data_IF_589219621031
#
_entry.id   IF_589219621031
#
_cell.length_a   1.000
_cell.length_b   1.000
_cell.length_c   1.000
_cell.angle_alpha   90.00
_cell.angle_beta   90.00
_cell.angle_gamma   90.00
#
_symmetry.space_group_name_H-M   'P 1'
#
loop_
_entity.id
_entity.type
_entity.pdbx_description
1 polymer ?
#
# COMPACT_ATOMS: atom_id res chain seq x y z
N UNK A 1 4.14 -46.94 8.14
CA UNK A 1 4.29 -45.86 7.07
C UNK A 1 5.52 -45.08 7.77
N UNK A 2 6.46 -44.82 6.82
CA UNK A 2 8.10 -43.87 6.88
C UNK A 2 8.25 -42.78 8.24
N UNK A 3 8.89 -42.71 8.71
CA UNK A 3 10.57 -42.35 8.69
C UNK A 3 10.56 -40.92 8.50
N UNK A 4 11.37 -39.82 9.17
CA UNK A 4 12.90 -39.93 9.50
C UNK A 4 12.82 -38.34 10.60
N UNK A 5 13.99 -38.27 11.46
CA UNK A 5 15.20 -38.43 11.20
C UNK A 5 16.17 -37.42 12.58
N UNK A 6 17.40 -37.69 12.45
CA UNK A 6 17.67 -37.52 13.98
C UNK A 6 19.51 -37.15 13.65
N UNK A 7 20.18 -36.59 14.29
CA UNK A 7 21.36 -36.79 14.68
C UNK A 7 22.28 -35.47 14.09
N UNK A 8 23.47 -34.57 14.84
CA UNK A 8 24.00 -34.65 16.46
C UNK A 8 24.70 -33.60 16.08
N UNK A 9 25.02 -32.85 17.66
CA UNK A 9 25.41 -31.77 18.20
C UNK A 9 27.16 -32.39 18.63
N UNK A 10 27.54 -30.75 19.10
CA UNK A 10 28.90 -30.56 19.72
C UNK A 10 30.18 -29.97 19.11
N UNK A 11 30.69 -29.42 19.27
CA UNK A 11 30.87 -28.35 20.50
C UNK A 11 32.38 -27.57 20.58
N UNK A 12 32.42 -26.69 21.37
CA UNK A 12 33.56 -25.60 21.27
C UNK A 12 35.09 -25.32 21.12
N UNK A 13 35.69 -24.87 20.40
CA UNK A 13 37.03 -23.65 20.97
C UNK A 13 38.35 -24.22 20.89
N UNK A 14 39.17 -23.47 20.90
CA UNK A 14 39.59 -22.91 20.06
C UNK A 14 41.30 -22.81 19.78
N UNK A 15 42.56 -22.25 19.12
CA UNK A 15 44.04 -22.06 18.94
C UNK A 15 44.74 -22.18 17.41
N UNK A 16 45.95 -20.81 17.29
CA UNK A 16 46.60 -20.83 16.30
C UNK A 16 46.48 -20.95 14.94
N UNK A 17 46.69 -19.68 14.61
CA UNK A 17 48.19 -19.29 13.96
C UNK A 17 48.75 -20.51 13.27
N UNK A 18 49.26 -20.87 12.43
CA UNK A 18 50.41 -20.91 11.45
C UNK A 18 50.39 -21.75 10.52
N UNK A 19 50.93 -21.02 9.04
CA UNK A 19 52.04 -21.14 8.73
C UNK A 19 51.76 -22.50 7.61
N UNK A 20 52.46 -22.64 6.77
CA UNK A 20 52.53 -23.63 5.68
C UNK A 20 54.12 -23.40 4.79
N UNK A 21 55.02 -23.17 5.25
CA UNK A 21 55.81 -24.57 4.84
C UNK A 21 56.52 -23.99 3.71
N UNK A 22 57.64 -24.22 3.90
CA UNK A 22 58.95 -24.47 2.10
C UNK A 22 59.28 -25.95 2.94
N UNK A 23 60.39 -26.69 2.20
CA UNK A 23 62.17 -26.50 2.23
C UNK A 23 62.59 -27.26 0.87
N UNK A 24 63.79 -27.90 0.79
CA UNK A 24 65.39 -27.00 0.88
C UNK A 24 66.25 -27.82 -0.10
N UNK A 25 67.19 -27.04 -0.48
CA UNK A 25 68.57 -27.49 -0.31
C UNK A 25 69.23 -27.09 -1.63
N UNK A 26 70.70 -26.11 -1.15
CA UNK A 26 71.88 -27.30 0.04
C UNK A 26 72.90 -26.06 0.23
N UNK A 27 73.71 -26.22 1.24
CA UNK A 27 75.00 -25.33 1.58
C UNK A 27 75.90 -25.19 0.53
N UNK A 28 76.69 -23.98 0.67
CA UNK A 28 78.04 -24.05 1.00
C UNK A 28 78.27 -22.18 1.34
N UNK A 29 79.38 -22.04 2.28
CA UNK A 29 79.83 -21.07 2.49
C UNK A 29 80.96 -20.96 1.75
N UNK A 30 81.49 -19.33 0.89
CA UNK A 30 82.23 -19.03 0.29
C UNK A 30 83.00 -17.74 0.40
N UNK A 31 84.41 -17.83 1.18
CA UNK A 31 85.14 -16.18 1.62
C UNK A 31 84.85 -15.29 0.59
N UNK A 32 85.01 -13.93 1.00
CA UNK A 32 85.43 -12.78 0.76
C UNK A 32 87.35 -13.25 0.49
N UNK A 33 87.63 -12.42 -1.09
CA UNK A 33 89.05 -12.41 -1.45
C UNK A 33 88.98 -11.34 -2.15
N UNK A 34 90.04 -9.85 -1.59
CA UNK A 34 90.11 -9.33 -2.77
C UNK A 34 91.34 -9.16 -3.15
N UNK A 35 91.16 -8.89 -4.43
CA UNK A 35 92.77 -8.35 -4.94
C UNK A 35 92.52 -7.38 -6.72
N UNK A 36 93.25 -6.46 -6.90
CA UNK A 36 92.60 -5.66 -7.61
C UNK A 36 93.44 -5.89 -8.93
N UNK A 37 92.90 -4.68 -9.97
CA UNK A 37 93.26 -4.22 -11.16
C UNK A 37 92.26 -3.73 -12.11
N UNK A 38 92.23 -2.23 -12.61
CA UNK A 38 92.13 -2.19 -13.80
C UNK A 38 90.50 -2.83 -14.90
N UNK A 39 89.54 -1.72 -15.00
CA UNK A 39 89.84 -1.79 -16.00
C UNK A 39 88.41 -0.10 -15.87
N UNK A 40 89.10 1.19 -16.51
CA UNK A 40 88.47 2.13 -16.89
C UNK A 40 87.35 1.76 -17.60
N UNK A 41 85.98 0.78 -17.58
CA UNK A 41 85.13 0.63 -18.59
C UNK A 41 84.22 1.80 -18.54
N UNK A 42 84.74 3.19 -19.07
CA UNK A 42 84.17 4.20 -19.24
C UNK A 42 82.31 4.18 -19.83
N UNK A 43 81.76 3.93 -18.71
CA UNK A 43 80.22 4.38 -18.62
C UNK A 43 79.58 4.96 -20.26
N UNK A 44 79.28 5.19 -20.80
CA UNK A 44 78.71 5.85 -21.80
C UNK A 44 77.63 6.89 -20.66
N UNK A 45 77.92 8.03 -21.06
CA UNK A 45 76.95 9.04 -19.75
C UNK A 45 76.15 8.91 -21.39
N UNK A 46 74.85 7.63 -20.54
CA UNK A 46 73.33 8.15 -20.99
C UNK A 46 72.91 9.49 -19.85
N UNK A 47 73.34 10.70 -20.74
CA UNK A 47 72.53 11.84 -20.44
C UNK A 47 71.18 11.78 -20.90
N UNK A 48 70.38 11.10 -20.30
CA UNK A 48 69.19 10.62 -20.67
C UNK A 48 68.40 12.32 -19.67
N UNK A 49 68.32 13.30 -20.40
CA UNK A 49 67.45 14.51 -20.61
C UNK A 49 65.79 13.71 -19.16
N UNK A 50 66.16 14.37 -18.50
CA UNK A 50 65.18 14.18 -17.19
C UNK A 50 63.43 14.27 -17.91
N UNK A 51 63.78 14.44 -18.94
CA UNK A 51 62.43 15.38 -19.28
C UNK A 51 61.98 14.31 -20.05
N UNK A 52 63.17 13.58 -20.92
CA UNK A 52 62.70 12.22 -21.51
C UNK A 52 61.78 11.23 -20.41
N UNK A 53 62.52 10.96 -19.83
CA UNK A 53 62.38 10.04 -18.22
C UNK A 53 61.29 10.36 -17.98
N UNK A 54 60.77 11.62 -17.46
CA UNK A 54 59.03 11.96 -17.20
C UNK A 54 57.89 11.73 -18.67
N UNK A 55 58.44 11.86 -19.38
CA UNK A 55 57.61 11.57 -20.83
C UNK A 55 57.19 10.17 -20.91
N UNK A 56 57.69 9.61 -20.08
CA UNK A 56 58.04 7.30 -20.38
C UNK A 56 56.83 7.43 -19.24
N UNK A 57 56.74 8.60 -18.14
CA UNK A 57 56.32 8.42 -16.96
C UNK A 57 55.00 8.46 -16.97
N UNK A 58 55.12 10.14 -18.00
CA UNK A 58 53.43 10.36 -18.02
C UNK A 58 53.04 10.43 -19.50
N UNK A 59 52.93 9.13 -20.03
CA UNK A 59 52.59 9.74 -21.77
C UNK A 59 51.38 9.94 -22.24
N UNK A 60 51.02 10.48 -21.39
CA UNK A 60 49.59 11.17 -21.14
C UNK A 60 49.40 12.76 -20.94
N UNK A 61 50.80 12.88 -20.42
CA UNK A 61 50.61 14.68 -19.64
C UNK A 61 51.37 15.51 -21.21
N UNK A 62 50.57 16.43 -21.70
CA UNK A 62 50.75 17.11 -22.42
C UNK A 62 52.44 18.09 -22.70
N UNK A 63 53.26 17.70 -23.78
CA UNK A 63 54.47 18.02 -23.67
C UNK A 63 54.94 19.27 -22.93
N UNK A 64 54.31 20.20 -23.04
CA UNK A 64 54.42 21.96 -22.53
C UNK A 64 53.94 21.83 -21.14
N UNK A 65 52.92 21.09 -20.79
CA UNK A 65 52.59 20.68 -19.22
C UNK A 65 53.56 20.31 -18.15
N UNK A 66 54.13 19.18 -18.59
CA UNK A 66 55.41 18.32 -18.37
C UNK A 66 56.53 19.14 -18.09
N UNK A 67 56.99 19.90 -19.18
CA UNK A 67 57.70 20.89 -19.76
C UNK A 67 57.39 22.09 -18.45
N UNK A 68 56.54 22.95 -18.37
CA UNK A 68 56.04 23.33 -17.53
C UNK A 68 56.18 23.00 -15.83
N UNK A 69 55.70 21.74 -15.42
CA UNK A 69 55.82 20.97 -14.15
C UNK A 69 57.09 20.70 -13.73
N UNK A 70 58.01 20.60 -14.71
CA UNK A 70 59.65 20.28 -14.27
C UNK A 70 60.19 21.93 -14.23
N UNK A 71 60.02 23.09 -14.62
CA UNK A 71 60.70 24.27 -14.84
C UNK A 71 59.73 24.39 -13.49
N UNK A 72 58.56 24.81 -12.91
CA UNK A 72 58.34 25.08 -11.44
C UNK A 72 58.73 24.23 -10.16
N UNK A 73 59.01 22.64 -10.34
CA UNK A 73 59.64 21.79 -9.48
C UNK A 73 61.08 21.70 -9.19
N UNK A 74 61.47 23.30 -10.06
CA UNK A 74 63.52 23.72 -10.09
C UNK A 74 63.96 22.59 -11.00
N UNK A 75 63.60 21.47 -11.50
CA UNK A 75 64.35 20.86 -12.60
C UNK A 75 64.37 20.06 -11.74
N UNK A 76 64.13 19.21 -10.30
CA UNK A 76 63.54 17.92 -9.96
C UNK A 76 62.79 17.33 -10.15
N UNK A 77 63.37 16.08 -10.96
CA UNK A 77 62.57 15.09 -11.56
C UNK A 77 61.35 14.05 -10.22
N UNK A 78 62.30 14.23 -9.15
CA UNK A 78 60.97 13.53 -7.98
C UNK A 78 59.78 14.42 -7.58
N UNK A 79 60.34 15.66 -7.33
CA UNK A 79 59.29 16.56 -7.11
C UNK A 79 58.35 16.85 -8.09
N UNK A 80 59.10 16.93 -9.73
CA UNK A 80 58.42 17.33 -10.88
C UNK A 80 57.13 15.79 -11.07
N UNK A 81 57.24 14.49 -10.69
CA UNK A 81 56.79 13.37 -10.54
C UNK A 81 55.37 13.31 -9.57
N UNK A 82 55.93 14.11 -8.16
CA UNK A 82 55.14 14.11 -7.47
C UNK A 82 53.88 15.36 -7.42
N UNK A 83 54.22 16.45 -7.72
CA UNK A 83 53.64 17.35 -8.54
C UNK A 83 52.64 16.94 -9.84
N UNK A 84 53.06 15.76 -10.81
CA UNK A 84 52.15 15.64 -11.76
C UNK A 84 51.26 14.58 -11.50
N UNK A 85 51.67 13.70 -10.09
CA UNK A 85 50.74 12.64 -9.63
C UNK A 85 49.81 13.52 -8.77
N UNK A 86 49.91 14.46 -8.51
CA UNK A 86 49.41 15.10 -7.31
C UNK A 86 47.95 15.95 -8.38
N UNK A 87 48.47 16.46 -9.76
CA UNK A 87 47.86 17.47 -10.06
C UNK A 87 46.19 16.07 -10.74
N UNK A 88 47.18 14.76 -11.43
CA UNK A 88 46.64 13.70 -12.07
C UNK A 88 45.26 13.40 -10.98
N UNK A 89 45.29 13.19 -9.86
CA UNK A 89 44.53 12.76 -8.75
C UNK A 89 43.80 14.45 -8.84
N UNK A 90 43.86 15.13 -8.34
CA UNK A 90 43.21 16.46 -8.36
C UNK A 90 42.12 15.99 -9.70
N UNK A 91 42.43 15.99 -10.64
CA UNK A 91 41.60 16.00 -11.99
C UNK A 91 40.37 15.30 -11.54
N UNK A 92 41.15 14.05 -11.23
CA UNK A 92 40.27 12.53 -11.15
C UNK A 92 39.01 12.91 -9.85
N UNK A 93 39.32 13.49 -9.15
CA UNK A 93 38.19 13.91 -8.13
C UNK A 93 37.52 15.19 -8.57
N UNK A 94 37.82 16.33 -9.41
CA UNK A 94 36.72 17.14 -9.73
C UNK A 94 36.20 16.44 -10.40
N UNK A 95 36.43 15.47 -11.83
CA UNK A 95 35.54 14.56 -12.49
C UNK A 95 34.98 13.94 -11.66
N UNK A 96 34.94 13.23 -10.58
CA UNK A 96 34.50 12.32 -10.09
C UNK A 96 33.60 13.08 -9.05
N UNK A 97 33.89 14.40 -8.55
CA UNK A 97 33.10 15.99 -8.37
C UNK A 97 31.84 15.86 -9.28
N UNK A 98 32.04 16.20 -10.58
CA UNK A 98 31.60 16.47 -11.55
C UNK A 98 30.38 15.64 -11.99
N UNK A 99 30.43 14.17 -11.60
CA UNK A 99 29.54 12.99 -12.15
C UNK A 99 28.76 12.84 -11.17
N UNK A 100 29.31 12.95 -9.77
CA UNK A 100 27.91 12.84 -8.57
C UNK A 100 27.29 13.95 -8.58
N UNK A 101 27.65 15.06 -8.74
CA UNK A 101 26.71 16.74 -9.16
C UNK A 101 25.68 16.18 -10.46
N UNK A 102 25.84 15.71 -11.60
CA UNK A 102 25.60 15.32 -12.38
C UNK A 102 24.46 14.30 -12.32
N UNK A 103 24.46 12.79 -11.24
CA UNK A 103 24.04 12.18 -10.90
C UNK A 103 22.67 12.22 -10.15
N UNK A 104 23.46 13.51 -9.01
CA UNK A 104 22.34 14.31 -8.00
C UNK A 104 21.15 15.18 -8.58
N UNK A 105 21.62 15.63 -9.63
CA UNK A 105 20.87 16.78 -9.83
C UNK A 105 20.01 15.96 -11.29
N UNK A 106 20.19 15.26 -11.90
CA UNK A 106 19.54 14.40 -12.62
C UNK A 106 18.66 13.48 -11.94
N UNK A 107 18.92 12.65 -10.56
CA UNK A 107 17.97 12.35 -9.54
C UNK A 107 16.56 13.13 -9.52
N UNK A 108 16.84 14.72 -9.49
CA UNK A 108 15.85 15.34 -9.14
C UNK A 108 15.23 15.67 -10.02
N UNK A 109 13.41 15.73 -9.27
CA UNK A 109 12.22 16.03 -10.59
C UNK A 109 11.81 17.17 -10.82
N UNK A 110 12.64 18.37 -10.23
CA UNK A 110 12.69 19.42 -10.45
C UNK A 110 13.30 20.06 -11.65
N UNK A 111 12.81 20.85 -12.14
CA UNK A 111 13.21 21.49 -13.02
C UNK A 111 14.58 22.28 -13.51
N UNK A 112 15.15 22.63 -11.76
CA UNK A 112 16.33 22.89 -11.58
C UNK A 112 17.70 21.48 -11.91
N UNK A 113 16.97 20.72 -11.73
CA UNK A 113 18.02 19.68 -11.73
C UNK A 113 18.74 19.17 -13.20
N UNK A 114 18.16 19.21 -14.33
CA UNK A 114 18.43 19.68 -15.42
C UNK A 114 19.30 20.79 -15.84
N UNK A 115 18.91 21.67 -15.50
CA UNK A 115 19.45 23.03 -15.68
C UNK A 115 21.08 23.27 -14.77
N UNK A 116 21.44 22.29 -13.53
CA UNK A 116 22.53 21.90 -13.33
C UNK A 116 23.50 21.19 -14.15
N UNK A 117 23.02 20.22 -14.50
CA UNK A 117 23.37 19.17 -15.30
C UNK A 117 23.75 19.79 -16.91
N UNK A 118 23.03 20.80 -17.35
CA UNK A 118 23.67 21.58 -18.52
C UNK A 118 24.50 22.85 -18.00
N UNK A 119 24.64 23.20 -16.51
CA UNK A 119 25.54 23.46 -15.99
C UNK A 119 27.06 23.44 -15.91
N UNK A 120 27.11 22.16 -15.82
CA UNK A 120 27.95 21.32 -15.77
C UNK A 120 28.40 20.60 -16.85
N UNK A 121 27.77 20.24 -17.97
CA UNK A 121 28.08 20.33 -18.71
C UNK A 121 29.00 21.34 -19.59
N UNK A 122 28.64 22.52 -19.80
CA UNK A 122 28.91 23.21 -20.12
C UNK A 122 30.60 24.30 -19.48
N UNK A 123 30.58 23.50 -18.07
CA UNK A 123 31.73 23.88 -17.18
C UNK A 123 32.89 22.70 -18.15
N UNK A 124 32.54 21.71 -18.33
CA UNK A 124 33.34 20.34 -18.33
C UNK A 124 33.71 20.38 -19.78
N UNK A 125 32.73 21.24 -20.55
CA UNK A 125 33.42 21.34 -21.85
C UNK A 125 34.28 23.08 -22.23
N UNK A 126 34.29 23.46 -21.33
CA UNK A 126 35.18 24.80 -21.04
C UNK A 126 36.87 24.59 -20.98
N UNK A 127 36.44 23.29 -19.91
CA UNK A 127 37.97 22.77 -19.66
C UNK A 127 38.45 21.70 -20.63
N UNK A 128 38.04 21.76 -21.40
CA UNK A 128 38.06 20.48 -22.39
C UNK A 128 39.51 21.00 -23.00
N UNK A 129 40.63 19.87 -23.25
CA UNK A 129 41.96 19.97 -23.92
C UNK A 129 42.20 20.17 -25.40
N UNK A 130 41.00 19.51 -26.48
CA UNK A 130 40.85 19.64 -27.38
C UNK A 130 39.20 19.28 -27.75
N UNK A 131 38.45 19.35 -29.05
CA UNK A 131 37.43 18.84 -29.24
C UNK A 131 36.14 17.60 -28.75
N UNK A 132 37.72 16.35 -29.26
CA UNK A 132 37.56 15.51 -28.97
C UNK A 132 37.14 14.94 -27.73
N UNK A 133 38.18 15.80 -26.75
CA UNK A 133 37.85 15.54 -25.25
C UNK A 133 36.20 16.28 -24.54
N UNK A 134 35.95 17.38 -25.12
CA UNK A 134 34.83 18.59 -24.97
C UNK A 134 33.86 17.09 -25.28
N UNK A 135 33.74 16.57 -26.14
CA UNK A 135 33.08 15.40 -26.92
C UNK A 135 32.91 14.60 -26.03
N UNK A 136 34.15 13.45 -25.21
CA UNK A 136 34.01 12.35 -24.59
C UNK A 136 33.56 12.74 -23.03
N UNK A 137 34.27 14.03 -22.94
CA UNK A 137 33.23 14.66 -21.63
C UNK A 137 31.87 14.69 -21.52
N UNK A 138 31.33 15.36 -22.98
CA UNK A 138 29.69 15.11 -22.86
C UNK A 138 28.91 14.46 -23.12
N UNK A 139 29.76 13.27 -23.95
CA UNK A 139 28.81 11.95 -23.95
C UNK A 139 28.81 11.20 -22.84
N UNK A 140 30.16 11.41 -21.48
CA UNK A 140 29.71 10.53 -20.36
C UNK A 140 29.24 11.02 -19.45
N UNK A 141 28.65 12.76 -19.28
CA UNK A 141 27.70 13.65 -18.78
C UNK A 141 26.05 13.03 -19.52
N UNK A 142 26.04 13.28 -20.59
CA UNK A 142 24.70 12.49 -20.70
C UNK A 142 24.26 11.05 -20.86
N UNK A 143 25.20 10.24 -20.62
CA UNK A 143 24.88 8.88 -20.15
C UNK A 143 24.69 8.90 -18.89
N UNK A 144 25.03 9.64 -17.90
CA UNK A 144 25.26 9.69 -16.68
C UNK A 144 23.78 10.31 -16.71
N UNK A 145 23.50 11.30 -17.03
CA UNK A 145 21.86 11.82 -16.95
C UNK A 145 20.79 10.55 -17.46
N UNK A 146 21.05 10.11 -18.74
CA UNK A 146 20.19 9.02 -19.17
C UNK A 146 19.94 7.67 -18.10
N UNK A 147 21.18 7.45 -17.59
CA UNK A 147 21.00 6.43 -16.19
C UNK A 147 20.04 6.40 -15.51
N UNK A 148 20.50 7.91 -14.78
CA UNK A 148 19.52 8.45 -13.82
C UNK A 148 18.47 8.82 -13.47
N UNK A 149 17.73 9.38 -14.76
CA UNK A 149 17.06 9.54 -15.38
C UNK A 149 16.24 8.41 -15.85
N UNK A 150 15.93 7.51 -16.48
CA UNK A 150 15.62 6.07 -16.37
C UNK A 150 15.47 5.43 -15.11
N UNK A 151 16.85 5.57 -14.48
CA UNK A 151 16.27 5.07 -13.02
C UNK A 151 15.24 5.91 -12.32
N UNK A 152 14.93 6.99 -11.89
CA UNK A 152 14.03 8.26 -11.28
C UNK A 152 12.55 7.45 -11.83
N UNK A 153 12.95 7.42 -13.56
CA UNK A 153 11.76 6.85 -14.35
C UNK A 153 11.13 5.50 -13.65
N UNK A 154 12.12 4.91 -13.40
CA UNK A 154 11.66 3.42 -12.77
C UNK A 154 10.97 3.19 -11.64
N UNK A 155 11.78 3.91 -10.94
CA UNK A 155 11.37 3.89 -8.94
C UNK A 155 10.33 4.92 -8.73
N UNK A 156 9.56 5.62 -10.06
CA UNK A 156 8.53 6.03 -9.67
C UNK A 156 7.42 5.91 -10.81
N UNK A 157 7.55 4.78 -11.33
CA UNK A 157 6.93 3.92 -11.65
C UNK A 157 6.28 3.22 -11.06
N UNK A 158 7.29 1.89 -10.47
CA UNK A 158 7.20 1.19 -9.02
C UNK A 158 6.00 1.46 -7.91
N UNK A 159 6.35 3.28 -7.29
CA UNK A 159 5.76 3.88 -6.65
C UNK A 159 3.98 4.21 -6.78
N UNK A 160 4.17 4.63 -8.23
CA UNK A 160 3.01 4.47 -8.79
C UNK A 160 2.30 2.78 -8.89
N UNK A 161 2.17 2.09 -9.38
CA UNK A 161 1.92 0.78 -9.65
C UNK A 161 1.91 0.44 -7.79
N UNK A 162 2.38 0.39 -7.26
CA UNK A 162 2.51 0.21 -5.49
C UNK A 162 1.00 0.83 -4.97
N UNK A 163 1.24 2.26 -5.07
CA UNK A 163 -0.25 2.86 -5.25
C UNK A 163 -1.13 2.54 -5.30
N UNK A 164 -1.42 2.26 -7.00
CA UNK A 164 -2.83 1.72 -7.32
C UNK A 164 -2.81 0.36 -7.20
N UNK A 165 -2.33 -0.73 -6.64
CA UNK A 165 -2.26 -1.88 -6.17
C UNK A 165 -3.29 -1.86 -4.70
N UNK A 166 -2.76 -0.56 -3.83
CA UNK A 166 -3.30 -0.53 -2.40
C UNK A 166 -5.01 0.34 -2.97
N UNK A 167 -4.73 1.02 -3.77
CA UNK A 167 -6.26 1.86 -4.41
C UNK A 167 -7.41 0.20 -4.63
N UNK A 168 -6.79 -0.27 -5.35
CA UNK A 168 -7.46 -1.53 -6.07
C UNK A 168 -7.87 -2.46 -4.72
N UNK A 169 -7.06 -2.67 -4.19
CA UNK A 169 -7.07 -3.71 -2.89
C UNK A 169 -8.53 -2.47 -1.98
N UNK A 170 -8.11 -1.62 -1.69
CA UNK A 170 -9.17 -0.81 -0.59
C UNK A 170 -10.73 -0.89 -1.71
N UNK A 171 -10.96 -0.77 -2.71
CA UNK A 171 -12.23 -0.40 -3.61
C UNK A 171 -12.65 -2.00 -3.43
N UNK A 172 -11.56 -2.89 -3.72
CA UNK A 172 -12.43 -4.01 -3.32
C UNK A 172 -12.79 -4.79 -1.78
N UNK A 173 -12.16 -4.47 -1.17
CA UNK A 173 -12.81 -4.75 0.50
C UNK A 173 -14.31 -3.89 0.49
N UNK A 174 -14.36 -2.27 -0.11
CA UNK A 174 -15.17 -1.64 0.40
C UNK A 174 -16.15 -2.23 -0.57
N UNK A 175 -16.27 -2.81 -2.28
CA UNK A 175 -17.27 -3.76 -2.93
C UNK A 175 -18.11 -4.89 -2.03
N UNK A 176 -16.97 -5.70 -1.77
CA UNK A 176 -17.33 -7.02 -0.71
C UNK A 176 -18.09 -6.15 0.43
N UNK A 177 -17.82 -5.33 1.31
CA UNK A 177 -18.85 -4.41 2.29
C UNK A 177 -20.27 -3.98 1.93
N UNK A 178 -20.49 -3.50 0.89
CA UNK A 178 -21.35 -3.00 0.20
C UNK A 178 -22.65 -4.27 0.01
N UNK A 179 -21.54 -5.53 -1.10
CA UNK A 179 -22.27 -6.93 -1.28
C UNK A 179 -23.28 -7.09 0.26
N UNK A 180 -22.34 -7.54 1.18
CA UNK A 180 -23.01 -7.88 2.41
C UNK A 180 -24.20 -7.15 3.20
N UNK A 181 -24.00 -5.93 3.12
CA UNK A 181 -24.86 -4.68 3.48
C UNK A 181 -26.25 -4.67 2.54
N UNK A 182 -25.98 -4.78 1.20
CA UNK A 182 -26.89 -5.28 0.15
C UNK A 182 -27.58 -6.69 0.53
N UNK A 183 -26.94 -7.83 0.79
CA UNK A 183 -27.58 -8.99 1.48
C UNK A 183 -28.09 -8.86 2.76
N UNK A 184 -27.68 -8.15 3.27
CA UNK A 184 -29.02 -7.40 4.79
C UNK A 184 -29.91 -7.49 4.50
N UNK A 185 -29.83 -5.72 3.59
CA UNK A 185 -31.28 -4.83 3.29
C UNK A 185 -32.09 -6.38 2.86
N UNK A 186 -31.64 -7.32 1.49
CA UNK A 186 -32.51 -7.82 0.90
C UNK A 186 -33.55 -9.35 1.82
N UNK A 187 -32.38 -9.53 2.92
CA UNK A 187 -33.32 -10.33 3.63
C UNK A 187 -34.22 -9.00 4.77
N UNK A 188 -33.88 -8.01 5.04
CA UNK A 188 -34.67 -7.54 6.08
C UNK A 188 -36.09 -6.73 5.07
N UNK A 189 -36.03 -7.01 3.95
CA UNK A 189 -37.10 -6.23 2.74
C UNK A 189 -37.76 -7.69 2.92
N UNK A 190 -37.59 -8.89 2.48
CA UNK A 190 -37.74 -10.23 2.75
C UNK A 190 -38.71 -10.00 4.23
N UNK A 191 -38.19 -10.00 5.21
CA UNK A 191 -38.85 -9.89 6.59
C UNK A 191 -40.01 -9.39 6.51
N UNK A 192 -40.07 -8.40 6.47
CA UNK A 192 -41.14 -6.90 6.07
C UNK A 192 -41.95 -7.58 5.18
N UNK A 193 -41.89 -7.66 3.77
CA UNK A 193 -43.01 -8.25 3.16
C UNK A 193 -43.80 -9.63 4.10
N UNK A 194 -43.13 -10.28 4.35
CA UNK A 194 -43.86 -11.87 5.05
C UNK A 194 -44.59 -11.28 6.20
N UNK A 195 -44.35 -10.16 6.93
CA UNK A 195 -45.18 -9.60 7.99
C UNK A 195 -45.76 -8.40 7.28
N UNK A 196 -46.18 -8.25 6.12
CA UNK A 196 -46.87 -7.35 5.79
C UNK A 196 -48.13 -8.25 5.43
N UNK A 197 -47.94 -9.67 4.62
CA UNK A 197 -48.97 -10.31 4.20
C UNK A 197 -49.54 -11.08 5.40
N UNK A 198 -48.63 -11.51 7.01
CA UNK A 198 -49.51 -11.55 7.88
C UNK A 198 -50.46 -10.32 8.25
N UNK A 199 -50.40 -9.46 8.38
CA UNK A 199 -51.24 -8.79 8.49
C UNK A 199 -52.63 -8.22 7.59
N UNK A 200 -52.09 -8.58 6.29
CA UNK A 200 -53.17 -8.48 5.80
C UNK A 200 -54.26 -9.85 5.54
N UNK A 201 -53.96 -10.96 6.05
CA UNK A 201 -54.03 -12.17 6.33
C UNK A 201 -55.36 -11.92 7.45
N UNK A 202 -54.45 -11.25 8.69
CA UNK A 202 -55.31 -11.07 9.62
C UNK A 202 -56.47 -9.83 9.80
N UNK A 203 -56.06 -9.32 9.01
CA UNK A 203 -57.28 -8.17 8.50
C UNK A 203 -58.07 -8.95 7.70
N UNK A 204 -58.20 -9.15 7.39
CA UNK A 204 -59.08 -10.60 6.21
C UNK A 204 -59.62 -11.31 7.29
N UNK A 205 -59.66 -12.03 8.22
CA UNK A 205 -59.59 -12.47 9.42
C UNK A 205 -60.42 -11.51 10.50
N UNK A 206 -60.37 -10.27 10.56
CA UNK A 206 -60.81 -9.74 11.45
C UNK A 206 -62.39 -8.80 10.85
N UNK A 207 -62.11 -8.40 9.73
CA UNK A 207 -63.19 -8.46 8.79
C UNK A 207 -64.33 -9.36 8.80
N UNK A 208 -64.36 -10.38 8.64
CA UNK A 208 -64.89 -11.70 8.72
C UNK A 208 -65.39 -12.11 9.93
N UNK A 209 -64.62 -11.59 10.97
CA UNK A 209 -65.30 -12.16 12.48
C UNK A 209 -66.44 -10.67 13.02
N UNK A 210 -65.66 -9.69 12.02
CA UNK A 210 -67.07 -8.38 12.25
C UNK A 210 -68.47 -8.68 11.52
N UNK A 211 -67.81 -8.67 10.42
CA UNK A 211 -69.35 -9.10 9.52
C UNK A 211 -70.38 -10.41 10.50
N UNK A 212 -69.80 -11.73 11.07
CA UNK A 212 -70.46 -13.05 11.71
C UNK A 212 -70.56 -12.38 13.01
N UNK A 213 -70.04 -11.29 13.35
CA UNK A 213 -70.42 -10.40 14.86
C UNK A 213 -72.04 -9.67 14.97
N UNK A 214 -71.87 -8.87 13.34
CA UNK A 214 -73.29 -7.90 12.77
C UNK A 214 -74.12 -8.93 12.96
N UNK A 215 -73.89 -10.20 11.92
CA UNK A 215 -75.66 -11.17 11.78
C UNK A 215 -75.33 -11.52 13.15
N UNK A 216 -75.33 -11.60 14.30
CA UNK A 216 -75.32 -12.12 14.85
C UNK A 216 -76.12 -11.30 16.00
N UNK A 217 -75.71 -10.04 15.96
CA UNK A 217 -76.35 -9.24 16.37
C UNK A 217 -78.11 -8.97 15.93
N UNK A 218 -78.39 -8.69 14.57
CA UNK A 218 -79.14 -8.57 13.73
C UNK A 218 -80.00 -9.60 14.31
N UNK A 219 -79.73 -11.07 14.62
CA UNK A 219 -80.10 -12.05 14.72
C UNK A 219 -81.19 -12.30 16.51
N UNK A 220 -79.90 -11.49 17.19
CA UNK A 220 -80.31 -10.94 18.43
C UNK A 220 -81.64 -9.86 18.52
N UNK A 221 -81.58 -9.03 17.98
CA UNK A 221 -82.60 -7.53 18.00
C UNK A 221 -83.85 -8.47 17.10
N UNK A 222 -83.54 -9.43 16.05
CA UNK A 222 -84.66 -9.54 15.65
C UNK A 222 -85.33 -10.48 17.24
N UNK A 223 -84.59 -11.40 17.51
CA UNK A 223 -85.51 -12.19 18.39
C UNK A 223 -86.00 -11.71 19.66
N UNK A 224 -85.05 -9.80 19.95
CA UNK A 224 -85.67 -9.29 20.70
C UNK A 224 -86.56 -8.82 20.79
N UNK A 225 -86.93 -8.11 19.56
CA UNK A 225 -88.32 -7.76 19.35
C UNK A 225 -89.28 -8.87 18.93
N UNK A 226 -89.42 -9.70 18.90
CA UNK A 226 -89.77 -11.10 18.49
C UNK A 226 -90.79 -11.32 20.29
N UNK A 227 -89.84 -11.36 21.61
CA UNK A 227 -90.39 -11.55 22.22
C UNK A 227 -91.05 -10.29 22.89
N UNK A 228 -90.64 -9.21 22.81
CA UNK A 228 -91.25 -7.96 22.80
C UNK A 228 -92.78 -8.17 22.24
N UNK A 229 -92.86 -8.36 21.03
CA UNK A 229 -94.74 -9.10 20.89
C UNK A 229 -95.01 -9.99 21.61
N UNK A 230 -94.82 -11.14 21.66
CA UNK A 230 -95.11 -12.04 22.45
C UNK A 230 -95.37 -11.67 23.90
N UNK A 231 -94.82 -10.63 24.82
CA UNK A 231 -95.16 -10.32 25.65
C UNK A 231 -96.27 -9.49 25.53
N UNK A 232 -95.86 -8.35 24.81
CA UNK A 232 -97.40 -7.49 24.70
C UNK A 232 -98.93 -8.26 24.64
N UNK A 233 -99.07 -9.60 23.69
CA UNK A 233 -99.57 -10.18 23.11
C UNK A 233 -100.39 -10.87 24.67
N UNK A 234 -99.37 -11.33 25.19
CA UNK A 234 -99.73 -12.19 26.66
C UNK A 234 -100.05 -11.40 27.50
N UNK A 235 -99.86 -9.89 27.88
CA UNK A 235 -99.79 -9.07 28.88
C UNK A 235 -101.57 -8.10 28.35
N UNK A 236 -102.08 -8.61 26.85
CA UNK A 236 -103.42 -8.34 26.46
C UNK A 236 -103.87 -9.31 26.84
N UNK A 237 -103.77 -10.50 26.85
CA UNK A 237 -104.69 -11.30 27.43
C UNK A 237 -104.97 -11.72 28.67
N UNK A 238 -104.10 -11.63 29.66
CA UNK A 238 -104.08 -11.78 30.69
C UNK A 238 -104.47 -10.54 31.29
N UNK A 239 -104.67 -9.31 30.62
CA UNK A 239 -105.60 -8.21 30.89
C UNK A 239 -107.21 -8.53 31.01
N UNK A 240 -107.41 -9.38 29.28
CA UNK A 240 -108.76 -9.89 29.35
C UNK A 240 -109.53 -10.45 29.80
N UNK A 241 -108.10 -11.89 30.78
CA UNK A 241 -108.59 -13.04 31.44
C UNK A 241 -109.60 -12.00 33.09
N UNK A 242 -108.87 -10.72 33.03
CA UNK A 242 -108.46 -10.92 34.52
C UNK A 242 -109.63 -9.25 34.17
N UNK A 243 -110.31 -9.21 33.44
CA UNK A 243 -111.84 -8.35 33.50
C UNK A 243 -112.44 -9.02 33.09
N UNK A 244 -112.63 -10.38 32.30
CA UNK A 244 -113.14 -11.50 32.47
C UNK A 244 -113.79 -12.51 34.05
N UNK A 245 -112.81 -12.49 34.81
CA UNK A 245 -112.99 -12.81 36.31
C UNK A 245 -113.46 -11.93 37.29
N UNK A 246 -113.28 -10.79 36.86
CA UNK A 246 -113.68 -9.30 37.57
C UNK A 246 -115.67 -9.28 37.26
N UNK A 247 -115.99 -9.50 36.09
CA UNK A 247 -117.64 -9.92 35.54
C UNK A 247 -117.82 -10.99 36.18
N UNK A 248 -117.34 -12.25 35.79
CA UNK A 248 -118.53 -13.26 37.25
C UNK A 248 -118.26 -13.52 38.08
N UNK A 249 -117.29 -12.65 38.99
CA UNK A 249 -117.39 -12.00 40.04
C UNK A 249 -118.80 -11.32 40.62
N UNK A 250 -118.61 -10.14 39.95
CA UNK A 250 -119.66 -9.42 39.67
C UNK A 250 -121.11 -9.75 39.55
N UNK A 251 -121.57 -11.01 38.21
CA UNK A 251 -122.02 -11.65 38.89
C UNK A 251 -123.12 -12.18 39.94
N UNK A 252 -122.30 -13.13 40.01
CA UNK A 252 -122.13 -13.95 41.08
C UNK A 252 -122.49 -13.11 42.62
N UNK A 253 -122.12 -11.65 43.19
CA UNK A 253 -122.38 -11.22 43.84
C UNK A 253 -123.11 -10.13 43.86
N UNK A 254 -124.11 -9.87 42.60
CA UNK A 254 -125.09 -9.56 42.44
C UNK A 254 -127.01 -10.43 42.70
N UNK A 255 -126.06 -11.80 42.66
CA UNK A 255 -127.15 -13.08 42.77
C UNK A 255 -127.70 -13.08 44.30
N UNK A 256 -126.54 -11.99 45.38
CA UNK A 256 -126.55 -11.95 46.64
C UNK A 256 -127.24 -10.51 46.92
N UNK A 257 -127.49 -9.56 46.40
CA UNK A 257 -128.18 -8.41 46.43
C UNK A 257 -129.58 -8.65 46.32
N UNK A 258 -130.80 -9.00 47.60
CA UNK A 258 -131.63 -8.80 47.67
C UNK A 258 -132.30 -7.61 47.60
N UNK A 259 -133.86 -7.48 47.28
CA UNK A 259 -134.51 -5.82 47.51
C UNK A 259 -133.85 -5.59 48.73
N UNK A 260 -133.61 -3.77 48.55
CA UNK A 260 -133.25 -3.31 49.86
C UNK A 260 -135.00 -3.14 50.19
N UNK A 261 -135.18 -3.52 51.37
CA UNK A 261 -136.74 -3.29 52.26
C UNK A 261 -136.45 -2.41 53.77
N UNK A 262 -136.68 -1.36 53.19
CA UNK A 262 -137.43 -0.39 54.47
C UNK A 262 -137.78 -1.06 55.87
#
# INVERSE_FOLDING_TARGET
MAAAIACRKRAATPFLDEVILAPPHLAKRGRFSPCPGAAAAQRPPLAVDPLDALRRVFPDAGPGELEACFAASGRDVHATVEACRARQRQAREREAAAAARVASAAARADGGGMEECAGVLVEQMSVAADVADARGRASLILKLVESAVASRAAAAAEAQAAALREENAALKARAEELERDNGVLRRGVAAQHRRQEELERDNGVLKRGVATLHRRQEEAERAAEELKKKVAELAAANYALGVQARGADSCRFQVFRGPDVF
#
